data_IF_456237632913
#
_entry.id   IF_456237632913
#
_cell.length_a   1.000
_cell.length_b   1.000
_cell.length_c   1.000
_cell.angle_alpha   90.00
_cell.angle_beta   90.00
_cell.angle_gamma   90.00
#
_symmetry.space_group_name_H-M   'P 1'
#
loop_
_entity.id
_entity.type
_entity.pdbx_description
1 polymer ?
#
# COMPACT_ATOMS: atom_id res chain seq x y z
N UNK A 1 -11.72 5.27 2.04
CA UNK A 1 -10.30 5.29 1.71
C UNK A 1 -10.58 7.31 0.43
N UNK A 2 -11.55 8.07 1.84
CA UNK A 2 -11.24 8.99 1.12
C UNK A 2 -11.64 10.55 1.88
N UNK A 3 -10.57 10.48 2.64
CA UNK A 3 -10.18 11.52 3.51
C UNK A 3 -9.38 12.49 3.28
N UNK A 4 -8.53 12.04 2.42
CA UNK A 4 -7.10 12.92 1.69
C UNK A 4 -7.53 13.89 0.79
N UNK A 5 -8.53 14.00 -0.03
CA UNK A 5 -8.81 15.28 -1.13
C UNK A 5 -9.07 16.33 -0.28
N UNK A 6 -9.59 16.52 0.53
CA UNK A 6 -10.11 18.11 1.25
C UNK A 6 -8.77 18.98 2.03
N UNK A 7 -7.75 18.14 2.32
CA UNK A 7 -6.90 19.14 2.82
C UNK A 7 -6.25 20.10 2.09
N UNK A 8 -5.90 19.49 0.48
CA UNK A 8 -4.99 20.24 -0.63
C UNK A 8 -5.57 21.95 -0.50
N UNK A 9 -7.35 21.56 -0.53
CA UNK A 9 -8.03 22.87 -1.23
C UNK A 9 -7.94 23.92 -0.27
N UNK A 10 -8.05 24.13 1.54
CA UNK A 10 -7.67 24.96 1.88
C UNK A 10 -6.90 26.03 1.95
N UNK A 11 -5.31 25.33 1.74
CA UNK A 11 -4.34 26.21 1.85
C UNK A 11 -4.43 26.92 0.99
N UNK A 12 -5.06 26.63 -0.55
CA UNK A 12 -4.92 28.06 -1.57
C UNK A 12 -5.91 28.79 -1.59
N UNK A 13 -7.08 29.06 -0.68
CA UNK A 13 -7.85 29.80 -0.32
C UNK A 13 -8.25 30.53 0.51
N UNK A 14 -6.68 30.74 1.50
CA UNK A 14 -6.69 31.40 2.63
C UNK A 14 -5.63 33.06 2.25
N UNK A 15 -5.39 32.79 1.14
CA UNK A 15 -3.75 33.96 0.70
C UNK A 15 -4.70 34.69 -0.40
N UNK A 16 -5.71 34.99 -0.35
CA UNK A 16 -6.51 35.84 -1.33
C UNK A 16 -7.45 37.24 -0.62
N UNK A 17 -6.94 37.50 0.53
CA UNK A 17 -7.67 38.32 1.40
C UNK A 17 -6.58 39.23 1.80
N UNK A 18 -6.68 40.56 0.57
CA UNK A 18 -6.25 41.86 0.68
C UNK A 18 -5.40 42.41 2.09
N UNK A 19 -4.45 43.19 1.88
CA UNK A 19 -3.20 43.84 1.60
C UNK A 19 -3.43 45.60 0.92
N UNK A 20 -4.27 46.20 0.66
CA UNK A 20 -3.79 47.51 0.01
C UNK A 20 -3.43 48.53 0.76
N UNK A 21 -1.68 47.81 1.42
CA UNK A 21 -0.95 48.91 1.86
C UNK A 21 -0.19 49.30 0.75
N UNK A 22 0.57 50.65 0.61
CA UNK A 22 1.47 50.83 -0.21
C UNK A 22 2.65 50.09 -0.43
N UNK A 23 2.33 48.72 -0.93
CA UNK A 23 3.62 48.01 -0.86
C UNK A 23 4.71 48.59 -2.10
N UNK A 24 5.73 48.90 -1.85
CA UNK A 24 6.76 49.56 -2.71
C UNK A 24 6.59 48.68 -3.84
N UNK A 25 6.74 48.99 -4.84
CA UNK A 25 6.54 48.18 -6.44
C UNK A 25 7.80 47.31 -6.35
N UNK A 26 7.75 45.76 -6.05
CA UNK A 26 8.40 45.08 -6.11
C UNK A 26 8.89 44.55 -7.32
N UNK A 27 10.03 44.03 -8.13
CA UNK A 27 10.02 43.59 -8.96
C UNK A 27 9.27 42.62 -9.43
N UNK A 28 8.96 41.86 -10.31
CA UNK A 28 8.08 40.73 -10.33
C UNK A 28 8.76 40.13 -11.35
N UNK A 29 9.87 38.66 -10.83
CA UNK A 29 10.33 38.16 -11.09
C UNK A 29 10.19 37.40 -12.59
N UNK A 30 11.07 37.24 -13.27
CA UNK A 30 10.61 36.24 -14.41
C UNK A 30 11.10 35.05 -14.01
N UNK A 31 10.35 33.78 -14.07
CA UNK A 31 10.69 32.57 -13.42
C UNK A 31 10.75 31.70 -15.13
N UNK A 32 11.45 31.14 -15.38
CA UNK A 32 12.53 29.98 -16.54
C UNK A 32 11.96 28.36 -15.35
N UNK A 33 11.48 27.94 -15.98
CA UNK A 33 11.45 26.53 -16.07
C UNK A 33 11.91 25.71 -16.65
N UNK A 34 13.11 24.82 -16.72
CA UNK A 34 13.81 24.30 -17.52
C UNK A 34 13.78 22.32 -16.94
N UNK A 35 13.03 21.36 -17.67
CA UNK A 35 13.23 19.84 -18.17
C UNK A 35 14.92 19.64 -18.47
N UNK A 36 15.41 19.23 -18.01
CA UNK A 36 17.06 18.91 -18.28
C UNK A 36 17.51 20.06 -19.21
N UNK A 37 17.59 20.68 -20.61
CA UNK A 37 18.21 21.62 -20.94
C UNK A 37 16.82 22.25 -21.70
N UNK A 38 16.05 21.86 -21.95
CA UNK A 38 14.56 22.03 -22.70
C UNK A 38 13.82 23.39 -21.78
N UNK A 39 13.39 24.35 -22.24
CA UNK A 39 12.47 25.50 -21.71
C UNK A 39 11.07 24.30 -21.56
N UNK A 40 10.32 24.83 -20.10
CA UNK A 40 9.25 24.39 -20.47
C UNK A 40 8.06 25.72 -19.83
N UNK A 41 7.57 25.76 -20.61
CA UNK A 41 6.87 27.10 -20.97
C UNK A 41 5.44 27.09 -20.78
N UNK A 42 4.84 25.99 -20.21
CA UNK A 42 3.72 25.52 -19.45
C UNK A 42 3.18 24.75 -18.13
N UNK A 43 4.38 24.50 -17.14
CA UNK A 43 4.54 23.98 -16.27
C UNK A 43 3.71 24.58 -14.88
N UNK A 44 3.31 25.91 -15.14
CA UNK A 44 2.25 26.52 -14.44
C UNK A 44 1.39 26.03 -14.48
N UNK A 45 0.44 25.44 -15.51
CA UNK A 45 -0.57 24.49 -15.81
C UNK A 45 -0.50 23.11 -14.84
N UNK A 46 -1.68 22.47 -14.64
CA UNK A 46 -1.87 20.96 -14.40
C UNK A 46 -1.97 20.16 -15.43
N UNK A 47 -2.22 20.68 -16.49
CA UNK A 47 -1.81 19.71 -17.89
C UNK A 47 -0.71 20.04 -18.67
N UNK A 48 0.27 21.46 -18.25
CA UNK A 48 1.34 21.21 -18.44
C UNK A 48 2.77 20.84 -17.79
N UNK A 49 2.26 19.86 -16.74
CA UNK A 49 3.40 19.89 -15.50
C UNK A 49 4.54 19.47 -16.17
N UNK A 50 5.56 20.04 -15.72
CA UNK A 50 6.75 19.52 -16.06
C UNK A 50 7.14 18.13 -15.77
N UNK A 51 7.77 17.06 -16.80
CA UNK A 51 7.89 15.77 -16.69
C UNK A 51 9.13 15.75 -16.43
N UNK A 52 9.55 15.06 -15.74
CA UNK A 52 11.03 14.32 -15.17
C UNK A 52 11.25 13.11 -14.43
N UNK A 53 12.31 12.18 -14.72
CA UNK A 53 12.39 11.21 -14.39
C UNK A 53 12.66 10.76 -13.10
N UNK A 54 11.97 9.83 -12.01
CA UNK A 54 11.99 9.42 -10.73
C UNK A 54 14.04 9.17 -10.46
N UNK A 55 14.24 9.86 -10.16
CA UNK A 55 15.52 9.20 -9.59
C UNK A 55 16.05 7.78 -9.40
N UNK A 56 17.02 6.84 -10.47
CA UNK A 56 16.75 6.00 -10.54
C UNK A 56 18.11 5.05 -9.88
N UNK A 57 18.97 6.15 -9.39
CA UNK A 57 20.55 5.36 -9.12
C UNK A 57 20.99 6.48 -7.95
N UNK A 58 20.09 7.16 -7.16
CA UNK A 58 19.83 7.86 -5.72
C UNK A 58 20.90 9.31 -5.99
N UNK A 59 21.07 10.10 -7.15
CA UNK A 59 21.62 11.16 -7.28
C UNK A 59 20.38 11.83 -8.16
N UNK A 60 20.65 13.45 -8.05
CA UNK A 60 19.74 14.03 -8.44
C UNK A 60 20.28 14.74 -9.43
N UNK A 61 20.11 14.41 -10.82
CA UNK A 61 20.72 14.92 -11.90
C UNK A 61 19.92 15.79 -12.41
N UNK A 62 20.27 16.86 -13.82
CA UNK A 62 19.88 17.39 -14.63
C UNK A 62 18.45 16.40 -15.51
N UNK A 63 18.83 14.88 -15.57
CA UNK A 63 17.74 14.15 -16.46
C UNK A 63 16.30 13.99 -14.86
N UNK A 64 16.27 14.09 -13.76
CA UNK A 64 15.71 13.62 -12.61
C UNK A 64 15.23 15.15 -12.07
N UNK A 65 15.67 16.38 -12.66
CA UNK A 65 14.71 17.52 -11.57
C UNK A 65 14.72 19.02 -12.52
N UNK A 66 13.40 19.13 -12.48
CA UNK A 66 13.16 20.25 -13.22
C UNK A 66 13.83 21.72 -12.54
N UNK A 67 14.83 22.61 -13.56
CA UNK A 67 15.58 23.50 -12.74
C UNK A 67 14.64 25.08 -12.95
N UNK A 68 14.49 25.33 -11.84
CA UNK A 68 13.29 27.03 -11.59
C UNK A 68 14.45 27.96 -11.36
N UNK A 69 14.57 28.78 -12.24
CA UNK A 69 15.74 29.86 -12.23
C UNK A 69 14.70 31.46 -12.19
N UNK A 70 14.82 32.06 -11.13
CA UNK A 70 14.53 33.39 -10.98
C UNK A 70 15.20 34.13 -11.15
N UNK A 71 14.92 35.71 -12.38
CA UNK A 71 15.68 36.50 -12.37
C UNK A 71 14.49 37.71 -11.86
N UNK A 72 15.44 39.16 -11.79
CA UNK A 72 14.44 40.13 -11.52
C UNK A 72 14.04 40.12 -10.51
N UNK A 73 14.57 39.21 -9.35
CA UNK A 73 14.08 39.63 -7.77
C UNK A 73 14.96 40.27 -7.03
N UNK A 74 14.33 41.33 -6.24
CA UNK A 74 14.42 42.11 -5.48
C UNK A 74 15.86 41.76 -4.70
N UNK A 75 17.08 42.74 -4.49
CA UNK A 75 18.48 42.59 -3.81
C UNK A 75 17.76 42.24 -2.18
N UNK A 76 18.80 41.40 -1.53
CA UNK A 76 18.15 41.16 0.25
C UNK A 76 16.95 40.49 0.40
N UNK A 77 15.86 39.97 -0.33
CA UNK A 77 15.01 39.48 -0.47
C UNK A 77 14.51 37.72 -0.70
N UNK A 78 14.15 37.57 0.23
CA UNK A 78 13.80 35.83 0.27
C UNK A 78 12.92 35.62 -0.56
N UNK A 79 13.23 33.99 -1.39
CA UNK A 79 12.33 33.57 -2.12
C UNK A 79 11.99 32.26 -1.81
N UNK A 80 10.73 32.32 -0.68
CA UNK A 80 9.93 31.06 -0.17
C UNK A 80 9.75 30.09 -1.23
N UNK A 81 10.01 28.56 -1.01
CA UNK A 81 9.49 27.45 -2.39
C UNK A 81 9.13 26.19 -1.14
N UNK A 82 7.98 26.03 -1.48
CA UNK A 82 7.03 25.05 -0.95
C UNK A 82 7.13 23.76 -1.92
N UNK A 83 6.68 22.78 -1.49
CA UNK A 83 6.36 21.88 -2.59
C UNK A 83 5.41 20.88 -1.91
N UNK A 84 4.54 19.88 -2.76
CA UNK A 84 3.38 19.16 -2.05
C UNK A 84 3.53 17.99 -3.26
N UNK A 85 4.07 16.62 -2.59
CA UNK A 85 4.24 15.77 -3.98
C UNK A 85 5.74 15.60 -3.99
N UNK A 86 6.81 17.05 -4.10
CA UNK A 86 8.21 16.75 -4.80
C UNK A 86 8.64 17.10 -3.92
N UNK A 87 10.30 17.17 -3.98
CA UNK A 87 11.65 17.33 -3.17
C UNK A 87 12.28 18.71 -4.25
N UNK A 88 12.91 19.56 -2.86
CA UNK A 88 14.00 20.81 -3.70
C UNK A 88 15.27 20.26 -3.15
N UNK A 89 16.30 20.16 -4.38
CA UNK A 89 17.43 20.63 -3.58
C UNK A 89 17.56 21.76 -3.90
N UNK A 90 19.22 22.32 -3.56
CA UNK A 90 19.82 23.53 -3.93
C UNK A 90 20.37 23.39 -4.94
N UNK A 91 21.09 22.31 -5.30
CA UNK A 91 21.85 22.20 -6.56
C UNK A 91 21.89 20.86 -7.15
N UNK A 92 22.42 20.28 -8.43
CA UNK A 92 22.38 18.86 -8.63
C UNK A 92 23.20 18.45 -8.12
N UNK A 93 23.31 17.04 -8.32
CA UNK A 93 24.72 15.79 -8.14
C UNK A 93 25.58 15.95 -8.63
N UNK A 94 27.09 16.57 -8.23
CA UNK A 94 28.49 16.32 -8.85
C UNK A 94 29.08 15.67 -8.10
N UNK A 95 30.37 15.02 -8.50
CA UNK A 95 31.58 13.93 -7.75
C UNK A 95 31.95 15.28 -6.73
N UNK A 96 31.95 16.80 -6.35
CA UNK A 96 32.37 17.17 -5.73
C UNK A 96 31.16 17.93 -4.50
N UNK A 97 29.99 17.50 -4.90
CA UNK A 97 29.29 17.84 -3.80
C UNK A 97 28.08 16.56 -3.94
N UNK A 98 27.69 15.82 -3.72
CA UNK A 98 26.86 14.80 -4.06
C UNK A 98 25.48 15.34 -3.37
N UNK A 99 24.29 15.09 -4.10
CA UNK A 99 23.15 15.23 -3.95
C UNK A 99 22.40 13.88 -4.39
N UNK A 100 21.99 13.60 -3.38
CA UNK A 100 21.15 12.33 -3.14
C UNK A 100 19.22 12.13 -3.06
N UNK A 101 18.52 10.96 -3.57
CA UNK A 101 17.23 11.30 -3.30
C UNK A 101 16.64 11.48 -1.89
N UNK A 102 18.04 11.47 -1.09
CA UNK A 102 17.11 11.75 0.61
C UNK A 102 17.96 12.96 0.86
N UNK A 103 18.66 13.63 0.18
CA UNK A 103 18.73 14.97 0.00
C UNK A 103 18.06 16.32 0.02
N UNK A 104 17.16 15.44 -0.29
CA UNK A 104 15.70 16.94 -0.86
C UNK A 104 14.58 16.98 0.51
N UNK A 105 14.30 18.46 0.27
CA UNK A 105 13.53 18.91 1.20
C UNK A 105 12.23 19.60 0.72
N UNK A 106 11.07 19.56 1.57
CA UNK A 106 9.74 19.95 1.15
C UNK A 106 9.47 21.18 1.32
N UNK A 107 10.60 22.32 1.74
CA UNK A 107 10.47 23.89 1.93
C UNK A 107 11.74 24.18 1.39
N UNK A 108 12.78 25.08 0.90
CA UNK A 108 13.33 25.92 0.98
C UNK A 108 13.23 27.68 0.62
N UNK A 109 14.60 28.08 1.59
CA UNK A 109 14.35 29.76 1.37
C UNK A 109 15.79 29.65 1.10
N UNK A 110 15.76 30.79 -0.40
CA UNK A 110 17.14 31.26 -0.83
C UNK A 110 17.26 32.76 -0.73
N UNK A 111 18.04 33.15 0.11
CA UNK A 111 18.06 34.58 0.23
C UNK A 111 19.39 35.15 -1.14
N UNK A 112 18.71 36.00 -1.46
CA UNK A 112 19.21 36.67 -2.73
C UNK A 112 20.62 37.77 -2.25
N UNK A 113 20.70 37.83 -1.45
CA UNK A 113 22.06 38.97 -0.96
C UNK A 113 22.08 39.86 -1.83
N UNK A 114 23.20 40.10 -2.46
CA UNK A 114 23.27 41.01 -3.80
C UNK A 114 22.87 41.06 -5.14
N UNK A 115 22.59 39.51 -4.86
CA UNK A 115 21.85 39.39 -6.59
C UNK A 115 20.65 39.48 -6.72
N UNK A 116 20.22 39.48 -7.99
CA UNK A 116 18.85 39.54 -8.44
C UNK A 116 18.58 38.16 -8.85
N UNK A 117 18.72 36.81 -8.66
CA UNK A 117 18.96 35.79 -9.17
C UNK A 117 18.57 34.89 -8.23
N UNK A 118 17.96 34.05 -8.35
CA UNK A 118 17.68 32.60 -7.32
C UNK A 118 17.93 31.08 -8.36
N UNK A 119 18.26 30.13 -7.87
CA UNK A 119 18.23 29.02 -8.41
C UNK A 119 17.75 28.02 -8.03
N UNK A 120 16.86 27.16 -7.64
CA UNK A 120 16.89 25.80 -7.29
C UNK A 120 16.79 24.66 -8.01
N UNK A 121 16.39 23.64 -7.67
CA UNK A 121 15.94 21.91 -8.67
C UNK A 121 15.02 21.50 -7.70
N UNK A 122 14.16 21.11 -8.81
CA UNK A 122 12.82 20.03 -7.79
C UNK A 122 12.80 19.09 -8.18
N UNK A 123 12.67 17.31 -7.92
CA UNK A 123 12.09 16.71 -8.23
C UNK A 123 11.21 15.78 -7.79
N UNK A 124 11.06 14.29 -7.87
CA UNK A 124 9.64 13.60 -7.58
C UNK A 124 10.12 11.78 -7.47
N UNK A 125 9.64 11.83 -6.02
CA UNK A 125 9.58 10.14 -6.32
C UNK A 125 8.66 9.35 -6.64
N UNK A 126 8.00 10.06 -7.28
CA UNK A 126 6.33 9.59 -7.65
C UNK A 126 5.79 10.07 -8.94
N UNK A 127 4.96 9.11 -10.01
CA UNK A 127 4.10 9.15 -10.72
C UNK A 127 3.37 10.44 -10.84
N UNK A 128 2.89 10.36 -9.30
CA UNK A 128 1.76 11.98 -8.99
C UNK A 128 2.35 13.12 -9.56
N UNK A 129 1.36 14.00 -9.49
CA UNK A 129 1.50 15.18 -9.92
C UNK A 129 1.91 16.32 -8.58
N UNK A 130 2.90 16.77 -8.18
CA UNK A 130 3.54 17.36 -7.14
C UNK A 130 3.10 19.25 -7.25
N UNK A 131 3.11 19.89 -6.46
CA UNK A 131 2.75 21.32 -6.79
C UNK A 131 4.32 21.79 -6.25
N UNK A 132 4.60 22.93 -6.68
CA UNK A 132 5.71 23.68 -6.68
C UNK A 132 4.86 25.81 -6.38
N UNK A 133 5.07 25.56 -5.04
CA UNK A 133 4.52 27.05 -4.88
C UNK A 133 6.19 27.95 -4.27
N UNK A 134 5.91 28.57 -5.11
CA UNK A 134 7.12 30.15 -5.35
C UNK A 134 6.75 31.19 -4.92
N UNK A 135 6.80 31.74 -3.31
CA UNK A 135 6.70 33.11 -2.98
C UNK A 135 7.96 34.22 -2.90
N UNK A 136 7.72 35.46 -3.26
CA UNK A 136 8.50 36.73 -3.35
C UNK A 136 8.02 37.71 -3.39
N UNK A 137 8.44 38.45 -2.50
CA UNK A 137 7.75 39.48 -2.03
C UNK A 137 6.66 39.95 -1.72
N UNK A 138 5.69 38.58 -1.34
CA UNK A 138 4.37 38.55 -1.34
C UNK A 138 3.49 38.08 -2.54
N UNK A 139 4.20 37.98 -3.64
CA UNK A 139 3.47 37.20 -4.99
C UNK A 139 3.91 35.37 -4.63
N UNK A 140 2.90 35.13 -5.48
CA UNK A 140 2.88 33.83 -4.83
C UNK A 140 2.89 33.02 -6.88
N UNK A 141 3.19 32.39 -6.64
CA UNK A 141 3.51 31.07 -8.12
C UNK A 141 3.50 29.48 -7.79
N UNK A 142 2.60 29.20 -8.94
CA UNK A 142 2.31 27.47 -8.70
C UNK A 142 2.75 26.97 -9.79
N UNK A 143 3.58 26.44 -10.20
CA UNK A 143 3.66 25.07 -10.84
C UNK A 143 3.71 23.86 -10.46
N UNK A 144 3.75 23.07 -11.62
CA UNK A 144 3.11 21.52 -11.59
C UNK A 144 4.72 20.52 -11.85
N UNK A 145 4.85 19.87 -11.05
CA UNK A 145 6.19 18.76 -11.58
C UNK A 145 5.71 17.32 -11.28
N UNK A 146 5.65 16.52 -12.17
CA UNK A 146 5.26 15.05 -12.90
C UNK A 146 6.60 13.72 -12.69
N UNK A 147 6.45 13.04 -12.41
CA UNK A 147 7.51 12.01 -12.21
C UNK A 147 6.94 11.01 -13.93
N UNK A 148 8.14 10.20 -14.25
CA UNK A 148 7.97 9.30 -14.92
C UNK A 148 8.10 7.97 -13.97
N UNK A 149 7.99 6.60 -13.95
CA UNK A 149 9.08 5.90 -13.14
C UNK A 149 10.33 5.37 -13.68
N UNK A 150 11.13 5.25 -12.66
CA UNK A 150 12.34 4.83 -13.19
C UNK A 150 12.31 3.45 -13.90
N UNK A 151 13.36 2.69 -14.19
CA UNK A 151 13.53 1.25 -14.51
C UNK A 151 13.12 -0.06 -13.25
N UNK A 152 12.99 -1.15 -13.55
CA UNK A 152 12.51 -1.93 -13.35
C UNK A 152 13.29 -2.36 -11.84
N UNK A 153 12.94 -2.53 -10.54
CA UNK A 153 13.87 -2.34 -9.90
C UNK A 153 13.28 -3.66 -8.34
N UNK A 154 12.38 -3.62 -8.12
CA UNK A 154 11.85 -4.45 -7.18
C UNK A 154 10.86 -5.35 -8.00
N UNK A 155 10.68 -6.75 -7.46
CA UNK A 155 9.82 -7.65 -8.11
C UNK A 155 9.44 -8.22 -6.88
N UNK A 156 7.92 -8.57 -6.80
CA UNK A 156 7.26 -9.13 -6.13
C UNK A 156 6.11 -10.05 -6.67
N UNK A 157 5.85 -11.05 -5.90
CA UNK A 157 5.10 -12.21 -6.45
C UNK A 157 4.07 -13.17 -5.84
N UNK A 158 3.25 -13.28 -5.84
CA UNK A 158 1.88 -14.00 -5.33
C UNK A 158 1.82 -15.57 -5.85
N UNK A 159 2.67 -16.32 -5.16
CA UNK A 159 2.44 -17.87 -5.66
C UNK A 159 1.87 -18.79 -4.70
N UNK A 160 1.00 -19.78 -4.84
CA UNK A 160 0.65 -20.93 -4.69
C UNK A 160 1.43 -21.64 -4.06
N UNK A 161 1.81 -22.03 -2.91
CA UNK A 161 2.48 -23.27 -2.71
C UNK A 161 2.46 -24.39 -2.98
N UNK A 162 1.09 -24.83 -3.38
CA UNK A 162 0.87 -25.89 -3.82
C UNK A 162 -0.15 -25.95 -5.12
N UNK A 163 -0.13 -27.08 -5.72
CA UNK A 163 -0.57 -27.04 -6.96
C UNK A 163 -1.17 -28.39 -7.24
N UNK A 164 -1.96 -28.68 -8.19
CA UNK A 164 -2.65 -30.41 -8.47
C UNK A 164 -1.43 -31.10 -9.83
N UNK A 165 -1.51 -32.40 -10.05
CA UNK A 165 -0.91 -32.19 -11.51
C UNK A 165 -2.04 -32.15 -12.49
N UNK A 166 -1.36 -31.63 -13.48
CA UNK A 166 -1.81 -30.82 -14.77
C UNK A 166 -2.81 -29.80 -14.75
N UNK A 167 -2.41 -29.31 -13.01
CA UNK A 167 -2.96 -27.67 -13.21
C UNK A 167 -2.60 -26.56 -14.12
N UNK A 168 -3.42 -25.74 -14.88
CA UNK A 168 -2.91 -24.76 -15.32
C UNK A 168 -3.23 -23.65 -13.68
N UNK A 169 -2.30 -22.34 -13.79
CA UNK A 169 -2.35 -21.63 -12.41
C UNK A 169 -1.69 -20.53 -13.23
N UNK A 170 -2.58 -18.98 -12.89
CA UNK A 170 -1.98 -17.97 -13.34
C UNK A 170 -1.89 -17.54 -11.94
N UNK A 171 -0.45 -17.17 -11.86
CA UNK A 171 0.50 -16.25 -10.88
C UNK A 171 0.73 -14.82 -11.55
N UNK A 172 0.69 -13.71 -10.29
CA UNK A 172 0.99 -12.49 -10.60
C UNK A 172 1.97 -11.89 -10.03
N UNK A 173 2.81 -11.37 -10.52
CA UNK A 173 3.85 -10.21 -10.47
C UNK A 173 4.09 -9.22 -10.71
N UNK A 174 4.52 -8.48 -9.37
CA UNK A 174 3.78 -6.60 -9.77
C UNK A 174 6.25 -6.41 -9.90
N UNK A 175 5.97 -5.71 -10.83
CA UNK A 175 7.50 -5.06 -10.83
C UNK A 175 7.24 -3.25 -10.25
N UNK A 176 8.09 -3.00 -9.69
CA UNK A 176 8.35 -1.77 -9.40
C UNK A 176 9.45 -1.03 -9.27
N UNK A 177 9.74 0.22 -10.03
CA UNK A 177 11.02 1.17 -9.36
C UNK A 177 11.23 1.10 -8.28
N UNK A 178 12.65 1.91 -7.96
CA UNK A 178 12.93 1.81 -6.48
C UNK A 178 12.15 2.26 -5.13
N UNK A 179 11.25 3.22 -5.51
CA UNK A 179 10.10 4.47 -5.03
C UNK A 179 8.97 3.77 -5.07
N UNK A 180 8.76 2.49 -5.75
CA UNK A 180 7.45 2.03 -6.21
C UNK A 180 6.67 2.15 -6.66
N UNK A 181 6.98 3.52 -7.84
CA UNK A 181 6.24 3.60 -9.10
C UNK A 181 6.13 2.51 -9.92
N UNK A 182 5.36 2.29 -10.78
CA UNK A 182 4.50 1.25 -12.21
C UNK A 182 5.59 1.73 -13.41
N UNK A 183 6.90 0.94 -13.68
CA UNK A 183 7.72 1.39 -14.67
C UNK A 183 7.19 1.21 -16.10
N UNK A 184 7.98 1.30 -17.49
CA UNK A 184 7.35 0.96 -18.63
C UNK A 184 7.12 -0.58 -18.59
N UNK A 185 6.26 -1.35 -19.04
CA UNK A 185 5.78 -2.48 -19.28
C UNK A 185 6.96 -3.78 -19.44
N UNK A 186 7.49 -4.12 -18.16
CA UNK A 186 8.55 -5.01 -18.44
C UNK A 186 8.02 -6.35 -18.33
N UNK A 187 8.29 -7.41 -19.07
CA UNK A 187 8.30 -9.17 -18.76
C UNK A 187 9.46 -9.82 -17.92
N UNK A 188 8.64 -10.04 -16.77
CA UNK A 188 9.76 -11.09 -16.21
C UNK A 188 10.34 -12.14 -16.97
N UNK A 189 11.15 -12.31 -16.77
CA UNK A 189 11.81 -13.76 -16.78
C UNK A 189 11.37 -14.99 -15.84
N UNK A 190 10.46 -15.79 -16.71
CA UNK A 190 10.30 -16.82 -15.95
C UNK A 190 10.98 -18.07 -15.75
N UNK A 191 11.72 -18.79 -14.80
CA UNK A 191 12.68 -20.11 -14.99
C UNK A 191 11.81 -21.51 -14.36
N UNK A 192 12.25 -22.63 -14.54
CA UNK A 192 11.63 -23.15 -13.90
C UNK A 192 12.44 -24.48 -13.66
N UNK A 193 12.85 -24.74 -12.48
CA UNK A 193 13.64 -26.28 -11.83
C UNK A 193 12.67 -27.12 -11.18
N UNK A 194 13.10 -28.46 -12.05
CA UNK A 194 12.71 -29.42 -11.30
C UNK A 194 11.70 -30.32 -11.94
N UNK A 195 10.50 -29.86 -12.24
CA UNK A 195 10.08 -30.78 -13.15
C UNK A 195 9.46 -30.35 -14.59
N UNK A 196 8.81 -30.61 -15.21
CA UNK A 196 8.76 -30.01 -16.75
C UNK A 196 7.54 -29.83 -16.77
N UNK A 197 7.51 -28.17 -16.58
CA UNK A 197 6.28 -26.94 -16.24
C UNK A 197 6.39 -26.23 -17.36
N UNK A 198 5.39 -26.00 -18.60
CA UNK A 198 5.59 -24.93 -19.30
C UNK A 198 5.24 -23.65 -18.90
N UNK A 199 5.61 -22.40 -19.06
CA UNK A 199 5.48 -21.24 -18.89
C UNK A 199 5.26 -19.81 -19.28
N UNK A 200 4.06 -19.45 -19.54
CA UNK A 200 3.54 -18.29 -20.53
C UNK A 200 3.62 -17.04 -19.72
N UNK A 201 4.28 -16.59 -20.03
CA UNK A 201 4.24 -14.89 -19.41
C UNK A 201 4.07 -13.77 -20.31
N UNK A 202 3.25 -12.68 -19.82
CA UNK A 202 2.75 -11.30 -20.58
C UNK A 202 3.69 -10.00 -19.75
N UNK A 203 3.64 -9.20 -20.47
CA UNK A 203 4.21 -7.97 -20.18
C UNK A 203 3.20 -7.31 -19.43
N UNK A 204 3.57 -6.47 -18.68
CA UNK A 204 3.11 -5.78 -17.19
C UNK A 204 2.47 -5.01 -17.54
N UNK A 205 0.99 -4.72 -16.89
CA UNK A 205 0.35 -3.53 -17.60
C UNK A 205 0.65 -2.65 -16.64
N UNK A 206 0.90 -1.56 -17.29
CA UNK A 206 1.20 -0.41 -17.47
C UNK A 206 0.72 0.74 -16.65
N UNK A 207 -0.23 0.27 -16.42
CA UNK A 207 -1.35 0.90 -14.92
C UNK A 207 -0.97 0.11 -13.53
N UNK A 208 -0.88 -1.22 -13.43
CA UNK A 208 -0.77 -1.87 -12.27
C UNK A 208 0.62 -2.34 -11.96
N UNK A 209 1.65 -2.22 -12.98
CA UNK A 209 2.93 -3.23 -12.98
C UNK A 209 2.55 -4.82 -13.00
N UNK A 210 1.39 -4.70 -12.85
CA UNK A 210 0.91 -6.36 -13.10
C UNK A 210 1.47 -7.25 -14.26
N UNK A 211 2.29 -8.20 -14.19
CA UNK A 211 2.26 -9.42 -15.01
C UNK A 211 1.61 -10.55 -14.80
N UNK A 212 1.17 -11.48 -15.56
CA UNK A 212 0.54 -12.57 -15.72
C UNK A 212 1.25 -13.53 -15.95
N UNK A 213 1.29 -14.89 -14.81
CA UNK A 213 2.36 -15.77 -16.10
C UNK A 213 1.41 -17.25 -15.68
N UNK A 214 1.20 -17.38 -16.70
CA UNK A 214 0.58 -18.92 -16.65
C UNK A 214 1.67 -20.09 -16.23
N UNK A 215 1.23 -21.26 -15.56
CA UNK A 215 2.27 -22.11 -15.54
C UNK A 215 1.40 -23.15 -15.27
N UNK A 216 1.86 -23.97 -16.15
CA UNK A 216 1.26 -25.65 -16.38
C UNK A 216 2.32 -26.52 -15.57
N UNK A 217 1.14 -27.29 -14.49
CA UNK A 217 2.22 -28.36 -14.08
C UNK A 217 1.90 -29.60 -14.48
N UNK A 218 2.81 -30.69 -14.68
CA UNK A 218 2.92 -31.62 -15.09
C UNK A 218 1.77 -32.90 -14.45
N UNK A 219 1.90 -33.76 -14.92
CA UNK A 219 0.71 -34.34 -14.77
C UNK A 219 1.16 -35.92 -13.87
N UNK A 220 2.58 -35.62 -13.53
CA UNK A 220 3.44 -36.40 -12.22
C UNK A 220 3.04 -35.69 -10.76
N UNK A 221 3.34 -36.10 -9.52
CA UNK A 221 3.23 -35.38 -8.51
C UNK A 221 4.98 -35.12 -8.43
N UNK A 222 5.27 -34.24 -7.49
CA UNK A 222 6.53 -33.83 -7.29
C UNK A 222 6.96 -32.31 -6.98
N UNK A 223 8.09 -31.76 -6.77
CA UNK A 223 8.72 -30.44 -6.47
C UNK A 223 8.96 -29.82 -7.28
N UNK A 224 8.45 -28.59 -7.76
CA UNK A 224 9.18 -27.40 -8.30
C UNK A 224 9.39 -26.21 -7.86
N UNK A 225 10.49 -25.67 -8.56
CA UNK A 225 10.81 -24.40 -7.91
C UNK A 225 10.91 -23.40 -9.10
N UNK A 226 9.85 -22.13 -9.20
CA UNK A 226 9.73 -21.37 -10.10
C UNK A 226 10.18 -20.25 -9.68
N UNK A 227 11.49 -19.57 -10.40
CA UNK A 227 11.96 -18.34 -10.26
C UNK A 227 11.49 -17.43 -11.35
N UNK A 228 10.99 -16.48 -10.40
CA UNK A 228 10.46 -15.09 -11.25
C UNK A 228 12.13 -14.24 -11.28
N UNK A 229 12.39 -13.25 -12.45
CA UNK A 229 13.56 -12.61 -12.19
C UNK A 229 12.90 -11.59 -13.42
N UNK A 230 13.95 -9.96 -12.62
CA UNK A 230 13.91 -8.73 -13.76
C UNK A 230 15.46 -8.49 -13.98
N UNK A 231 15.58 -8.10 -14.68
CA UNK A 231 17.26 -7.20 -14.96
C UNK A 231 16.89 -5.94 -13.90
N UNK A 232 17.65 -5.71 -13.12
CA UNK A 232 17.85 -4.71 -12.11
C UNK A 232 19.19 -4.20 -11.87
N UNK A 233 19.92 -3.47 -11.55
CA UNK A 233 21.04 -3.33 -10.81
C UNK A 233 21.27 -2.32 -9.73
N UNK A 234 21.59 -2.91 -8.62
CA UNK A 234 21.82 -2.31 -7.21
C UNK A 234 22.61 -0.70 -7.27
N UNK A 235 21.49 0.01 -6.35
CA UNK A 235 22.57 1.31 -6.45
C UNK A 235 22.82 1.81 -5.28
N UNK A 236 24.08 2.35 -5.00
CA UNK A 236 24.79 2.77 -3.85
C UNK A 236 23.51 3.68 -3.28
N UNK A 237 23.80 3.60 -1.83
CA UNK A 237 22.57 4.44 -1.09
C UNK A 237 21.20 4.43 -1.25
N UNK A 238 20.48 3.36 -2.28
CA UNK A 238 18.90 2.70 -2.06
C UNK A 238 19.00 1.33 -1.53
N UNK A 239 17.94 0.67 -1.92
CA UNK A 239 17.75 -0.14 -0.97
C UNK A 239 17.71 -1.38 -1.92
N UNK A 240 18.76 -2.89 -1.72
CA UNK A 240 19.01 -3.76 -2.60
C UNK A 240 17.71 -4.51 -3.43
N UNK A 241 17.98 -4.25 -4.68
CA UNK A 241 17.09 -4.60 -5.58
C UNK A 241 16.43 -5.96 -5.43
N UNK A 242 15.28 -6.13 -5.40
CA UNK A 242 14.48 -7.46 -5.33
C UNK A 242 14.73 -7.83 -7.16
N UNK A 243 15.40 -8.49 -7.31
CA UNK A 243 15.99 -8.94 -8.60
C UNK A 243 15.45 -10.03 -9.12
N UNK A 244 15.23 -10.88 -8.08
CA UNK A 244 14.12 -12.22 -8.62
C UNK A 244 13.71 -12.40 -7.23
N UNK A 245 12.44 -13.75 -7.20
CA UNK A 245 11.99 -14.50 -5.80
C UNK A 245 11.48 -15.91 -7.02
N UNK A 246 12.19 -17.08 -5.93
CA UNK A 246 12.57 -18.37 -5.84
C UNK A 246 10.84 -18.82 -5.93
N UNK A 247 10.32 -19.13 -5.79
CA UNK A 247 9.09 -20.10 -5.02
C UNK A 247 9.15 -21.80 -5.21
N UNK A 248 8.81 -22.63 -4.16
CA UNK A 248 8.77 -24.11 -4.68
C UNK A 248 7.27 -24.36 -4.42
N UNK A 249 6.73 -24.78 -5.23
CA UNK A 249 5.55 -25.76 -5.11
C UNK A 249 5.53 -26.84 -5.55
N UNK A 250 4.83 -27.50 -4.54
CA UNK A 250 4.03 -28.90 -3.91
C UNK A 250 3.41 -29.31 -4.99
N UNK A 251 3.58 -30.13 -5.72
CA UNK A 251 2.41 -30.39 -7.06
C UNK A 251 2.39 -32.10 -6.29
N UNK A 252 1.15 -32.22 -6.09
CA UNK A 252 -0.03 -33.38 -5.65
C UNK A 252 -1.20 -33.84 -6.51
N UNK A 253 -1.24 -35.06 -6.85
CA UNK A 253 -1.71 -35.60 -7.73
C UNK A 253 -2.99 -35.89 -6.47
N UNK A 254 -3.92 -34.78 -6.27
CA UNK A 254 -4.78 -34.54 -5.46
C UNK A 254 -6.08 -35.86 -6.07
N UNK A 255 -6.35 -36.07 -7.18
CA UNK A 255 -6.97 -37.06 -8.13
C UNK A 255 -6.83 -38.61 -7.16
N UNK A 256 -5.69 -39.26 -7.34
CA UNK A 256 -4.98 -40.43 -6.49
C UNK A 256 -5.22 -40.61 -5.25
N UNK A 257 -4.88 -39.14 -4.50
CA UNK A 257 -4.98 -39.20 -2.94
C UNK A 257 -6.33 -39.27 -2.72
N UNK A 258 -7.47 -38.23 -3.59
CA UNK A 258 -9.22 -38.52 -3.40
C UNK A 258 -9.31 -39.91 -3.42
N UNK A 259 -9.03 -40.48 -4.70
CA UNK A 259 -9.27 -41.98 -4.57
C UNK A 259 -8.73 -43.27 -3.66
N UNK A 260 -8.10 -42.64 -2.97
CA UNK A 260 -7.49 -43.10 -2.11
C UNK A 260 -8.21 -43.08 -0.56
N UNK A 261 -8.44 -42.04 -0.65
CA UNK A 261 -9.31 -41.58 0.59
C UNK A 261 -10.77 -42.34 0.55
N UNK A 262 -11.15 -41.72 -0.48
CA UNK A 262 -12.70 -42.54 -0.94
C UNK A 262 -12.36 -44.11 -1.07
N UNK A 263 -11.59 -44.87 -1.28
CA UNK A 263 -11.36 -46.54 -0.91
C UNK A 263 -11.39 -46.66 0.49
N UNK A 264 -9.98 -45.78 1.34
CA UNK A 264 -9.85 -45.79 2.78
C UNK A 264 -11.65 -45.44 3.64
N UNK A 265 -12.38 -45.00 2.73
CA UNK A 265 -13.54 -44.44 3.47
C UNK A 265 -14.68 -45.57 3.32
N UNK A 266 -14.40 -45.99 2.40
CA UNK A 266 -15.50 -46.71 1.76
C UNK A 266 -15.35 -48.60 2.66
N UNK A 267 -13.76 -48.51 2.71
CA UNK A 267 -13.67 -49.49 3.70
C UNK A 267 -13.69 -49.30 5.49
N UNK A 268 -13.96 -48.50 5.58
CA UNK A 268 -14.22 -47.71 7.00
C UNK A 268 -15.81 -47.73 7.23
N UNK A 269 -16.45 -47.68 6.19
CA UNK A 269 -17.44 -47.66 6.09
C UNK A 269 -18.83 -48.58 6.16
N UNK A 270 -17.73 -49.79 5.43
CA UNK A 270 -18.12 -51.49 5.45
C UNK A 270 -17.77 -51.96 6.66
N UNK A 271 -16.50 -51.75 7.17
CA UNK A 271 -15.93 -51.95 8.92
C UNK A 271 -17.05 -51.37 9.51
N UNK A 272 -17.41 -50.18 10.18
CA UNK A 272 -18.70 -49.98 10.46
C UNK A 272 -20.14 -50.37 10.44
N UNK A 273 -20.25 -50.66 9.13
CA UNK A 273 -21.64 -51.42 8.44
C UNK A 273 -21.67 -52.99 9.44
N UNK A 274 -20.13 -53.66 9.60
CA UNK A 274 -20.27 -54.97 9.65
C UNK A 274 -20.28 -55.09 11.76
N UNK A 275 -19.78 -54.20 11.72
CA UNK A 275 -19.70 -53.64 13.64
C UNK A 275 -21.29 -53.69 13.86
N UNK A 276 -21.70 -52.83 13.05
CA UNK A 276 -23.03 -52.10 13.68
C UNK A 276 -24.08 -53.18 13.06
N UNK A 277 -23.98 -54.10 12.58
CA UNK A 277 -24.64 -55.52 11.99
C UNK A 277 -24.23 -56.29 13.55
N UNK A 278 -23.03 -56.54 14.11
CA UNK A 278 -23.00 -57.31 14.90
C UNK A 278 -23.23 -56.73 16.33
N UNK A 279 -23.29 -55.19 16.23
CA UNK A 279 -24.03 -54.46 16.90
C UNK A 279 -25.27 -55.46 17.36
N UNK A 280 -26.09 -54.82 16.07
CA UNK A 280 -27.67 -54.78 15.99
C UNK A 280 -28.12 -56.73 16.28
N UNK A 281 -27.15 -57.63 16.16
CA UNK A 281 -27.18 -58.82 16.42
C UNK A 281 -27.06 -58.93 18.49
N UNK A 282 -25.96 -57.91 18.73
CA UNK A 282 -25.76 -58.25 20.50
C UNK A 282 -26.84 -57.75 20.65
N UNK A 283 -27.39 -56.25 20.41
CA UNK A 283 -28.35 -55.73 20.64
C UNK A 283 -29.91 -56.49 20.62
N UNK A 284 -30.20 -57.34 20.03
CA UNK A 284 -31.32 -58.20 19.63
C UNK A 284 -31.27 -59.37 20.68
N UNK A 285 -29.83 -59.52 20.93
CA UNK A 285 -29.40 -61.08 22.19
C UNK A 285 -30.11 -59.71 23.82
N UNK A 286 -29.53 -58.45 23.70
CA UNK A 286 -29.60 -57.57 24.84
C UNK A 286 -31.15 -57.65 25.02
N UNK A 287 -31.81 -57.39 23.78
CA UNK A 287 -33.29 -56.92 23.86
C UNK A 287 -34.37 -57.90 24.53
N UNK A 288 -33.18 -58.96 24.48
CA UNK A 288 -34.22 -60.21 25.25
C UNK A 288 -33.75 -60.37 26.95
N UNK A 289 -32.67 -59.98 26.83
CA UNK A 289 -32.17 -59.85 28.21
C UNK A 289 -33.34 -58.37 29.11
N UNK A 290 -32.94 -57.40 28.24
CA UNK A 290 -33.74 -56.16 28.54
C UNK A 290 -34.96 -55.68 28.99
N UNK A 291 -35.98 -57.27 28.63
CA UNK A 291 -37.31 -57.04 29.08
C UNK A 291 -37.74 -56.87 30.37
N UNK A 292 -36.39 -57.75 31.35
CA UNK A 292 -36.43 -58.05 32.10
C UNK A 292 -35.49 -56.04 33.29
N UNK A 293 -34.86 -55.19 32.66
CA UNK A 293 -34.78 -54.55 33.45
C UNK A 293 -35.61 -53.14 33.02
N UNK A 294 -36.80 -52.85 32.26
CA UNK A 294 -37.94 -52.23 32.11
C UNK A 294 -37.61 -51.06 33.39
N UNK A 295 -37.83 -51.35 34.56
CA UNK A 295 -37.81 -51.24 35.95
C UNK A 295 -36.46 -50.01 36.18
N UNK A 296 -35.36 -50.28 35.86
CA UNK A 296 -34.57 -49.60 36.05
C UNK A 296 -33.88 -48.09 35.05
N UNK A 297 -34.76 -48.44 33.64
CA UNK A 297 -34.81 -47.11 33.01
C UNK A 297 -35.76 -45.77 32.90
N UNK A 298 -36.72 -46.07 33.91
CA UNK A 298 -37.31 -45.03 34.60
C UNK A 298 -36.44 -43.72 35.23
N UNK A 299 -35.68 -44.44 35.87
CA UNK A 299 -34.75 -43.66 36.93
C UNK A 299 -33.22 -43.44 35.93
N UNK A 300 -33.26 -43.87 35.13
CA UNK A 300 -31.80 -43.67 34.03
C UNK A 300 -32.65 -42.18 32.95
N UNK A 301 -33.80 -42.68 32.63
CA UNK A 301 -34.40 -41.21 31.56
C UNK A 301 -34.50 -39.82 32.33
N UNK A 302 -34.87 -40.44 33.46
CA UNK A 302 -35.13 -38.73 34.64
C UNK A 302 -33.78 -38.19 35.12
N UNK A 303 -32.82 -39.07 34.91
CA UNK A 303 -31.60 -38.12 35.01
C UNK A 303 -30.70 -37.97 34.19
N UNK A 304 -31.08 -38.47 32.39
CA UNK A 304 -30.90 -37.85 31.63
C UNK A 304 -31.48 -36.89 30.82
N UNK A 305 -32.94 -36.50 31.51
CA UNK A 305 -33.59 -35.09 30.99
C UNK A 305 -33.35 -33.96 31.96
N UNK A 306 -32.67 -34.94 33.38
CA UNK A 306 -31.35 -33.39 34.20
C UNK A 306 -30.84 -33.15 33.85
N UNK A 307 -29.41 -34.08 33.18
CA UNK A 307 -28.99 -33.42 32.73
C UNK A 307 -28.94 -32.10 31.12
N UNK A 308 -29.62 -32.82 30.32
CA UNK A 308 -30.06 -32.38 29.03
C UNK A 308 -30.60 -31.02 29.99
N UNK A 309 -31.36 -30.56 30.90
CA UNK A 309 -31.73 -29.35 30.87
C UNK A 309 -30.86 -28.86 31.19
N UNK A 310 -29.73 -29.08 32.52
CA UNK A 310 -28.33 -28.54 32.83
C UNK A 310 -27.47 -28.35 31.56
N UNK A 311 -27.34 -28.78 30.82
CA UNK A 311 -26.18 -28.72 29.32
C UNK A 311 -27.18 -27.54 28.55
N UNK A 312 -28.33 -27.53 28.48
CA UNK A 312 -29.19 -25.86 27.92
C UNK A 312 -29.11 -24.40 28.50
N UNK A 313 -29.23 -24.76 29.98
CA UNK A 313 -28.95 -23.99 30.73
C UNK A 313 -26.71 -23.49 30.94
N UNK A 314 -26.66 -24.26 30.44
CA UNK A 314 -25.07 -23.75 30.35
C UNK A 314 -24.73 -22.77 28.83
N UNK A 315 -25.63 -23.41 28.20
CA UNK A 315 -25.61 -22.94 26.74
C UNK A 315 -26.25 -21.51 26.83
N UNK A 316 -27.18 -21.60 27.11
CA UNK A 316 -28.17 -20.15 27.23
C UNK A 316 -27.06 -19.28 28.30
N UNK A 317 -26.23 -19.62 29.13
CA UNK A 317 -25.85 -19.06 29.44
C UNK A 317 -24.18 -18.24 29.13
N UNK A 318 -23.36 -19.15 28.34
CA UNK A 318 -22.60 -19.25 26.92
C UNK A 318 -23.38 -18.14 26.64
N UNK A 319 -24.49 -17.98 25.90
CA UNK A 319 -25.06 -17.22 24.64
C UNK A 319 -24.90 -15.89 25.19
N UNK A 320 -25.66 -16.03 26.64
CA UNK A 320 -25.62 -14.07 27.31
C UNK A 320 -24.24 -13.63 27.64
N UNK A 321 -23.62 -14.32 28.28
CA UNK A 321 -22.27 -13.76 28.32
C UNK A 321 -21.39 -13.44 26.93
N UNK A 322 -21.45 -14.00 25.75
CA UNK A 322 -20.69 -13.87 24.53
C UNK A 322 -21.64 -12.57 24.16
N UNK A 323 -23.09 -12.02 24.22
CA UNK A 323 -23.76 -11.10 23.81
C UNK A 323 -23.39 -10.02 24.80
N UNK A 324 -23.01 -10.27 26.24
CA UNK A 324 -22.35 -9.02 27.46
C UNK A 324 -21.30 -9.08 26.87
N UNK A 325 -19.95 -9.61 26.48
CA UNK A 325 -18.87 -9.67 25.91
C UNK A 325 -19.19 -9.24 24.67
N UNK A 326 -20.03 -8.81 23.85
CA UNK A 326 -19.94 -8.07 22.24
C UNK A 326 -20.21 -6.55 22.50
N UNK A 327 -21.35 -6.48 23.85
CA UNK A 327 -21.67 -5.38 24.00
C UNK A 327 -20.59 -4.40 24.56
N UNK A 328 -19.64 -5.06 25.61
CA UNK A 328 -18.55 -4.67 26.60
C UNK A 328 -17.14 -4.05 25.49
N UNK A 329 -17.17 -5.13 23.92
CA UNK A 329 -16.53 -4.93 23.16
C UNK A 329 -17.06 -3.82 22.36
N UNK A 330 -18.21 -3.56 22.07
CA UNK A 330 -18.37 -2.21 21.11
C UNK A 330 -18.47 -1.10 21.97
N UNK A 331 -18.59 -1.14 23.22
CA UNK A 331 -18.57 0.38 23.88
C UNK A 331 -17.37 0.47 24.31
N UNK A 332 -16.45 -0.37 24.36
CA UNK A 332 -14.44 -0.23 24.03
C UNK A 332 -14.20 0.67 22.90
N UNK A 333 -15.23 0.23 21.58
CA UNK A 333 -14.91 1.06 20.47
C UNK A 333 -15.27 2.12 20.39
N UNK A 334 -16.48 2.11 20.92
CA UNK A 334 -17.00 3.53 20.84
C UNK A 334 -16.57 4.65 21.41
N UNK A 335 -16.08 4.20 22.62
CA UNK A 335 -15.18 4.94 23.43
C UNK A 335 -13.77 5.45 22.88
N UNK A 336 -13.29 4.52 22.29
CA UNK A 336 -11.61 4.32 21.34
C UNK A 336 -11.98 5.80 20.30
N UNK A 337 -13.15 5.50 19.85
CA UNK A 337 -13.88 6.28 18.56
C UNK A 337 -13.84 7.61 19.24
N UNK A 338 -14.60 8.30 20.34
CA UNK A 338 -14.89 9.31 20.73
C UNK A 338 -13.41 10.09 21.39
N UNK A 339 -12.56 9.10 21.91
CA UNK A 339 -11.53 9.84 22.69
C UNK A 339 -10.09 10.18 21.06
N UNK A 340 -9.86 8.91 20.01
CA UNK A 340 -9.76 10.13 18.59
C UNK A 340 -10.65 10.92 18.30
N UNK A 341 -11.61 11.02 18.01
CA UNK A 341 -12.43 12.24 17.71
C UNK A 341 -12.11 13.36 18.82
N UNK A 342 -11.86 13.34 20.36
CA UNK A 342 -11.30 14.59 21.02
C UNK A 342 -10.17 14.82 20.70
N UNK A 343 -8.97 13.93 20.40
CA UNK A 343 -7.91 14.25 20.28
C UNK A 343 -7.76 14.88 18.85
N UNK A 344 -8.62 14.14 17.78
CA UNK A 344 -8.52 15.50 16.67
C UNK A 344 -8.90 16.76 16.93
N UNK A 345 -9.75 17.36 17.85
CA UNK A 345 -10.74 18.47 17.96
C UNK A 345 -9.59 19.32 18.77
N UNK A 346 -9.05 18.90 19.67
CA UNK A 346 -7.77 18.77 20.54
C UNK A 346 -6.65 19.55 19.48
N UNK A 347 -5.96 18.44 18.75
CA UNK A 347 -5.38 19.26 18.10
C UNK A 347 -5.39 20.36 17.22
N UNK A 348 -6.56 20.46 16.76
CA UNK A 348 -7.18 20.74 15.46
C UNK A 348 -7.16 22.59 16.28
N UNK A 349 -7.79 22.42 17.14
CA UNK A 349 -7.99 23.64 18.15
C UNK A 349 -6.35 24.12 18.47
N UNK A 350 -5.76 23.62 18.88
CA UNK A 350 -3.97 23.96 19.33
C UNK A 350 -4.05 24.70 17.92
N UNK A 351 -3.77 23.99 16.42
CA UNK A 351 -3.41 24.56 15.31
C UNK A 351 -3.95 25.56 15.11
N UNK A 352 -5.06 26.07 14.96
CA UNK A 352 -6.05 26.99 15.05
C UNK A 352 -6.09 28.32 15.86
N UNK A 353 -5.28 28.01 16.82
CA UNK A 353 -5.06 28.64 18.21
C UNK A 353 -3.91 29.45 17.84
N UNK A 354 -2.82 28.37 17.84
CA UNK A 354 -1.81 28.96 16.59
C UNK A 354 -1.08 30.29 15.87
N UNK A 355 -2.57 29.38 14.14
CA UNK A 355 -2.60 30.27 13.48
C UNK A 355 -3.61 31.71 13.92
N UNK A 356 -4.60 31.94 14.46
CA UNK A 356 -5.17 32.62 15.18
C UNK A 356 -4.07 33.71 15.56
N UNK A 357 -3.35 33.23 16.14
CA UNK A 357 -2.47 34.35 16.90
C UNK A 357 -1.44 34.94 16.09
N UNK A 358 -1.09 34.17 14.55
CA UNK A 358 -0.13 34.12 13.77
C UNK A 358 -0.93 35.65 13.04
N UNK A 359 -2.38 35.59 12.95
CA UNK A 359 -2.84 35.69 11.76
C UNK A 359 -4.40 36.51 12.70
N UNK A 360 -4.40 37.35 12.93
CA UNK A 360 -5.74 37.58 13.91
C UNK A 360 -6.62 38.13 13.09
N UNK A 361 -6.66 38.60 11.84
CA UNK A 361 -7.54 38.86 10.77
C UNK A 361 -8.02 38.19 9.63
N UNK A 362 -7.60 36.71 10.03
CA UNK A 362 -8.37 35.63 8.94
C UNK A 362 -8.60 34.38 10.14
N UNK A 363 -8.90 34.55 11.50
CA UNK A 363 -9.24 33.69 12.39
C UNK A 363 -10.24 32.39 11.84
N UNK A 364 -9.47 31.50 12.10
CA UNK A 364 -10.18 29.98 12.12
C UNK A 364 -11.25 29.45 13.37
N UNK A 365 -12.21 29.36 13.38
CA UNK A 365 -13.13 29.08 14.35
C UNK A 365 -12.87 27.53 14.96
N UNK A 366 -13.05 27.91 16.35
CA UNK A 366 -12.58 26.27 16.80
C UNK A 366 -13.56 25.68 16.60
N UNK A 367 -13.24 24.41 16.61
CA UNK A 367 -14.24 23.05 16.93
C UNK A 367 -15.03 22.89 18.23
N UNK A 368 -16.59 23.19 18.39
CA UNK A 368 -17.31 22.69 19.69
C UNK A 368 -17.25 21.38 19.90
#
# INVERSE_FOLDING_TARGET
MNSFKKVSLVIAAALTGTVLATVPAHAVPTIAVTVSTVADTDANTLAGAAVVTVPSDNKVEAADAVKFALTGVDTGTVVSVVTSGAFIVPALHTTTAPVTSASGVASYSVNTGTGTTAEFYVYTKSTATGTVTITNAGNVYVYYVKGTAGPAYNLDTTVSTNANTSAVVEYSTKVTDVFGNIPVATTPVVTVIGSTVSVASAASDTTTGISKVTVTYPATAGNAAINFAITATDVDGLPVAVKSVTKFVTVSDLATANASLTAQLAASIASRVADAATSAAALTKAAADLAAEKAGRAADKAAADVAAAAAKASADAAAAKALTDAAAAKAASDVAAAAAAAKYKSEFNALATKWNKANPKAKVALKK
#
